data_IF_379542608298
#
_entry.id   IF_379542608298
#
_cell.length_a   1.000
_cell.length_b   1.000
_cell.length_c   1.000
_cell.angle_alpha   90.00
_cell.angle_beta   90.00
_cell.angle_gamma   90.00
#
_symmetry.space_group_name_H-M   'P 1'
#
loop_
_entity.id
_entity.type
_entity.pdbx_description
1 polymer ?
#
# COMPACT_ATOMS: atom_id res chain seq x y z
N UNK A 1 -1.27 11.06 -4.96
CA UNK A 1 -0.79 9.31 -4.06
C UNK A 1 -0.18 8.19 -5.04
N UNK A 2 0.56 8.59 -5.50
CA UNK A 2 1.24 7.41 -6.71
C UNK A 2 2.59 7.58 -6.40
N UNK A 3 3.47 6.39 -6.88
CA UNK A 3 4.93 6.04 -6.61
C UNK A 3 5.14 6.64 -7.75
N UNK A 4 6.78 7.40 -7.27
CA UNK A 4 7.18 7.95 -8.89
C UNK A 4 6.41 8.99 -9.49
N UNK A 5 5.81 9.08 -9.27
CA UNK A 5 4.79 10.53 -9.65
C UNK A 5 5.30 11.77 -9.38
N UNK A 6 5.76 12.85 -10.07
CA UNK A 6 6.50 14.22 -9.68
C UNK A 6 5.13 14.79 -9.87
N UNK A 7 4.64 15.13 -10.87
CA UNK A 7 3.40 15.96 -11.14
C UNK A 7 2.40 14.53 -12.05
N UNK A 8 1.48 15.36 -12.62
CA UNK A 8 0.73 14.86 -13.45
C UNK A 8 0.39 15.37 -14.88
N UNK A 9 0.90 14.61 -15.91
CA UNK A 9 1.18 15.36 -17.12
C UNK A 9 -0.11 15.02 -18.14
N UNK A 10 -0.04 13.31 -18.10
CA UNK A 10 -0.49 12.73 -19.04
C UNK A 10 -1.42 11.40 -18.46
N UNK A 11 -2.48 11.53 -18.21
CA UNK A 11 -3.55 10.29 -18.30
C UNK A 11 -3.85 9.15 -19.24
N UNK A 12 -3.56 7.96 -19.13
CA UNK A 12 -3.50 7.13 -20.14
C UNK A 12 -5.00 5.91 -19.63
N UNK A 13 -5.98 5.74 -20.09
CA UNK A 13 -7.21 4.94 -19.78
C UNK A 13 -6.99 4.14 -20.47
N UNK A 14 -6.65 2.53 -19.78
CA UNK A 14 -6.99 1.38 -20.79
C UNK A 14 -8.46 0.70 -20.51
N UNK A 15 -8.43 0.77 -21.60
CA UNK A 15 -10.61 0.32 -22.15
C UNK A 15 -10.30 -0.85 -22.73
N UNK A 16 -11.33 -1.75 -22.00
CA UNK A 16 -11.20 -3.19 -22.70
C UNK A 16 -12.73 -3.63 -22.76
N UNK A 17 -13.24 -4.62 -23.47
CA UNK A 17 -14.13 -5.32 -23.44
C UNK A 17 -14.73 -5.87 -22.50
N UNK A 18 -13.82 -5.93 -20.90
CA UNK A 18 -13.88 -6.95 -19.86
C UNK A 18 -12.89 -5.85 -18.99
N UNK A 19 -13.38 -5.24 -17.79
CA UNK A 19 -14.57 -4.60 -17.97
C UNK A 19 -15.00 -3.12 -18.69
N UNK A 20 -16.27 -3.74 -19.41
CA UNK A 20 -17.05 -2.68 -20.37
C UNK A 20 -17.46 -1.44 -19.51
N UNK A 21 -17.20 -0.44 -19.94
CA UNK A 21 -17.40 1.08 -19.00
C UNK A 21 -18.83 1.11 -19.19
N UNK A 22 -19.55 1.35 -17.91
CA UNK A 22 -21.04 1.87 -18.01
C UNK A 22 -20.99 3.60 -18.61
N UNK A 23 -22.19 4.06 -18.80
CA UNK A 23 -22.57 5.11 -19.59
C UNK A 23 -22.35 6.06 -18.50
N UNK A 24 -22.30 6.07 -16.98
CA UNK A 24 -21.97 6.85 -15.82
C UNK A 24 -20.35 7.48 -15.83
N UNK A 25 -19.98 5.86 -16.39
CA UNK A 25 -17.84 5.77 -16.67
C UNK A 25 -18.00 6.61 -17.48
N UNK A 26 -18.48 6.58 -18.54
CA UNK A 26 -18.26 7.62 -19.60
C UNK A 26 -18.30 8.96 -19.63
N UNK A 27 -19.65 8.99 -18.67
CA UNK A 27 -19.93 10.62 -18.43
C UNK A 27 -18.36 11.56 -18.02
N UNK A 28 -18.03 10.60 -16.83
CA UNK A 28 -17.00 10.94 -15.72
C UNK A 28 -15.98 10.85 -16.54
N UNK A 29 -15.69 9.87 -17.49
CA UNK A 29 -13.91 10.01 -18.15
C UNK A 29 -14.39 10.90 -19.03
N UNK A 30 -15.94 11.83 -19.43
CA UNK A 30 -15.63 12.76 -20.63
C UNK A 30 -15.27 13.97 -19.50
N UNK A 31 -15.73 14.45 -18.80
CA UNK A 31 -14.76 15.58 -17.77
C UNK A 31 -13.64 15.46 -17.34
N UNK A 32 -13.09 14.28 -17.39
CA UNK A 32 -11.70 14.06 -17.29
C UNK A 32 -10.98 14.68 -18.63
N UNK A 33 -11.69 14.05 -19.42
CA UNK A 33 -11.07 14.43 -20.85
C UNK A 33 -11.29 15.60 -21.41
N UNK A 34 -11.93 16.63 -21.24
CA UNK A 34 -12.11 17.84 -21.26
C UNK A 34 -11.33 18.54 -19.91
N UNK A 35 -11.12 17.92 -19.24
CA UNK A 35 -10.30 19.00 -18.12
C UNK A 35 -8.54 19.36 -18.79
N UNK A 36 -7.71 20.09 -17.74
CA UNK A 36 -6.21 20.31 -18.21
C UNK A 36 -5.17 19.61 -18.63
N UNK A 37 -5.68 18.32 -18.44
CA UNK A 37 -4.39 16.97 -18.55
C UNK A 37 -4.74 16.59 -19.85
N UNK A 38 -3.35 16.31 -20.54
CA UNK A 38 -3.51 14.94 -21.67
C UNK A 38 -3.75 13.71 -21.41
N UNK A 39 -4.73 13.53 -22.29
CA UNK A 39 -5.71 12.26 -22.54
C UNK A 39 -5.15 11.40 -23.41
N UNK A 40 -5.02 10.25 -23.46
CA UNK A 40 -4.61 8.93 -24.16
C UNK A 40 -5.66 7.88 -23.67
N UNK A 41 -6.00 7.16 -24.54
CA UNK A 41 -6.79 5.77 -24.73
C UNK A 41 -6.22 5.00 -25.39
N UNK A 42 -5.86 3.55 -24.41
CA UNK A 42 -5.65 2.43 -24.66
C UNK A 42 -6.45 1.46 -24.91
N UNK A 43 -7.20 1.18 -25.84
CA UNK A 43 -8.19 0.15 -26.01
C UNK A 43 -7.94 -0.80 -27.10
N UNK A 44 -8.64 -2.19 -27.10
CA UNK A 44 -8.94 -3.35 -28.13
C UNK A 44 -9.94 -3.00 -28.60
N UNK A 45 -11.13 -1.83 -28.00
CA UNK A 45 -12.56 -1.56 -28.83
C UNK A 45 -11.98 -1.20 -30.43
N UNK A 46 -13.56 -1.73 -30.91
CA UNK A 46 -13.44 -1.06 -32.36
C UNK A 46 -13.58 0.54 -32.15
N UNK A 47 -14.40 0.81 -31.76
CA UNK A 47 -14.64 2.26 -31.82
C UNK A 47 -15.10 2.70 -29.82
N UNK A 48 -14.87 3.81 -29.81
CA UNK A 48 -14.80 4.65 -28.27
C UNK A 48 -15.84 5.82 -28.71
N UNK A 49 -16.71 6.60 -27.75
CA UNK A 49 -17.07 7.40 -28.16
C UNK A 49 -16.56 8.53 -28.75
N UNK A 50 -17.72 9.54 -29.68
CA UNK A 50 -17.36 10.22 -30.41
C UNK A 50 -16.75 11.66 -29.62
N UNK A 51 -16.77 11.76 -28.93
CA UNK A 51 -15.88 12.57 -28.00
C UNK A 51 -13.99 12.53 -27.77
N UNK A 52 -13.93 11.51 -27.95
CA UNK A 52 -12.76 11.60 -27.81
C UNK A 52 -12.10 11.18 -29.80
N UNK A 53 -11.24 12.36 -29.80
CA UNK A 53 -10.02 12.64 -30.79
C UNK A 53 -9.65 11.30 -31.15
N UNK A 54 -9.59 10.81 -32.48
CA UNK A 54 -8.79 9.57 -32.93
C UNK A 54 -7.51 9.72 -33.15
N UNK A 55 -6.78 10.99 -32.76
CA UNK A 55 -5.44 10.94 -32.15
C UNK A 55 -4.75 10.37 -30.75
N UNK A 56 -5.79 10.85 -29.89
CA UNK A 56 -5.48 10.37 -28.75
C UNK A 56 -5.83 8.31 -28.49
N UNK A 57 -6.38 7.95 -29.10
CA UNK A 57 -6.56 6.65 -29.33
C UNK A 57 -5.04 5.86 -29.90
N UNK A 58 -4.52 4.98 -29.16
CA UNK A 58 -4.25 3.49 -29.73
C UNK A 58 -4.96 2.16 -29.53
N UNK A 59 -4.93 2.20 -31.03
CA UNK A 59 -5.65 0.87 -30.56
C UNK A 59 -4.56 -0.53 -30.99
N UNK A 60 -5.02 -1.46 -30.06
CA UNK A 60 -4.32 -2.31 -29.74
C UNK A 60 -5.24 -3.95 -29.86
N UNK A 61 -5.06 -4.42 -30.77
CA UNK A 61 -5.75 -6.14 -31.23
C UNK A 61 -6.19 -6.49 -29.29
N UNK A 62 -6.78 -7.53 -29.57
CA UNK A 62 -7.14 -7.97 -27.90
C UNK A 62 -6.47 -9.10 -27.49
N UNK A 63 -5.64 -10.01 -28.81
CA UNK A 63 -4.63 -10.76 -28.28
C UNK A 63 -3.35 -10.68 -27.71
N UNK A 64 -2.86 -8.98 -28.26
CA UNK A 64 -1.48 -8.54 -27.87
C UNK A 64 -2.02 -7.50 -26.52
N UNK A 65 -3.10 -7.19 -26.23
CA UNK A 65 -3.51 -5.94 -25.34
C UNK A 65 -3.12 -6.87 -23.94
N UNK A 66 -3.12 -7.99 -23.81
CA UNK A 66 -2.47 -8.68 -22.51
C UNK A 66 -1.34 -8.97 -21.67
N UNK A 67 -0.49 -8.51 -23.06
CA UNK A 67 1.27 -8.12 -22.95
C UNK A 67 1.33 -6.30 -22.69
N UNK A 68 0.24 -5.57 -22.68
CA UNK A 68 0.17 -4.06 -22.32
C UNK A 68 0.22 -3.99 -21.04
N UNK A 69 1.06 -2.87 -20.57
CA UNK A 69 1.40 -1.52 -21.36
C UNK A 69 2.78 -1.90 -21.53
N UNK A 70 3.03 -1.38 -23.43
CA UNK A 70 4.83 -1.93 -23.67
C UNK A 70 5.83 -1.06 -23.27
N UNK A 71 6.66 -0.86 -23.60
CA UNK A 71 7.75 0.43 -23.60
C UNK A 71 7.44 1.33 -24.46
N UNK A 72 7.28 0.59 -25.40
CA UNK A 72 6.53 1.69 -26.79
C UNK A 72 5.44 2.55 -26.82
N UNK A 73 4.47 2.52 -25.71
CA UNK A 73 4.30 3.39 -25.40
C UNK A 73 4.23 4.36 -24.30
N UNK A 74 4.97 4.57 -23.68
CA UNK A 74 6.13 5.45 -23.17
C UNK A 74 6.64 6.64 -23.84
N UNK A 75 7.49 5.65 -24.97
CA UNK A 75 8.55 6.29 -25.70
C UNK A 75 7.09 7.52 -26.52
N UNK A 76 6.45 6.37 -27.39
CA UNK A 76 4.77 7.82 -27.86
C UNK A 76 4.39 8.91 -27.21
N UNK A 77 4.39 8.16 -25.92
CA UNK A 77 4.09 9.28 -24.93
C UNK A 77 4.73 10.71 -24.56
N UNK A 78 6.40 10.41 -24.48
CA UNK A 78 7.40 11.14 -24.57
C UNK A 78 7.37 12.08 -25.74
N UNK A 79 7.26 11.69 -26.88
CA UNK A 79 7.32 12.22 -27.81
C UNK A 79 6.09 13.01 -28.49
N UNK A 80 5.20 12.36 -27.95
CA UNK A 80 3.77 13.71 -28.17
C UNK A 80 3.52 14.70 -27.29
N UNK A 81 3.48 14.05 -26.29
CA UNK A 81 3.51 15.25 -24.93
C UNK A 81 4.67 15.55 -24.32
N UNK A 82 5.99 15.34 -24.52
CA UNK A 82 7.03 16.09 -23.55
C UNK A 82 7.07 15.55 -22.03
N UNK A 83 6.43 14.27 -21.75
CA UNK A 83 6.55 14.14 -20.66
C UNK A 83 7.36 13.33 -20.57
N UNK A 84 7.56 13.12 -19.09
CA UNK A 84 8.32 12.06 -18.02
C UNK A 84 7.95 10.60 -17.77
N UNK A 85 8.14 9.69 -17.63
CA UNK A 85 7.67 8.77 -17.07
C UNK A 85 7.13 9.02 -15.99
N UNK A 86 7.80 9.50 -15.04
CA UNK A 86 6.88 10.09 -13.50
C UNK A 86 5.91 10.83 -13.79
N UNK A 87 5.58 11.82 -15.06
CA UNK A 87 4.76 12.33 -15.13
C UNK A 87 3.03 11.81 -15.67
N UNK A 88 3.12 10.22 -15.59
CA UNK A 88 2.24 9.62 -16.31
C UNK A 88 1.54 8.82 -15.58
N UNK A 89 0.55 8.74 -15.69
CA UNK A 89 -0.44 7.87 -14.75
C UNK A 89 -1.20 6.80 -15.55
N UNK A 90 -1.29 5.77 -15.47
CA UNK A 90 -2.21 4.64 -15.60
C UNK A 90 -3.31 3.81 -15.14
N UNK A 91 -5.06 4.51 -15.90
CA UNK A 91 -5.89 4.80 -15.26
C UNK A 91 -6.69 2.63 -15.76
N UNK A 92 -7.17 2.22 -15.01
CA UNK A 92 -7.53 1.61 -16.13
C UNK A 92 -9.25 0.69 -14.35
N UNK A 93 -10.32 -0.65 -15.08
CA UNK A 93 -10.97 -0.55 -14.15
C UNK A 93 -10.21 -2.54 -14.47
N UNK A 94 -9.29 -2.64 -15.10
CA UNK A 94 -8.84 -3.77 -15.21
C UNK A 94 -7.71 -4.42 -14.13
N UNK A 95 -7.48 -5.12 -13.10
CA UNK A 95 -6.77 -5.75 -12.01
C UNK A 95 -5.79 -6.29 -12.47
N UNK A 96 -5.93 -6.83 -13.75
CA UNK A 96 -4.86 -7.48 -14.30
C UNK A 96 -3.95 -6.59 -14.93
N UNK A 97 -4.28 -5.39 -15.51
CA UNK A 97 -3.84 -4.82 -16.46
C UNK A 97 -2.74 -3.78 -15.42
N UNK A 98 -3.90 -3.41 -14.25
CA UNK A 98 -2.53 -2.17 -13.29
C UNK A 98 -1.38 -3.15 -12.27
N UNK A 99 -1.77 -4.75 -12.08
CA UNK A 99 -1.04 -5.20 -11.86
C UNK A 99 0.27 -5.72 -12.38
N UNK A 100 0.21 -5.23 -13.76
CA UNK A 100 1.15 -5.55 -14.91
C UNK A 100 1.96 -4.21 -14.79
N UNK A 101 0.90 -3.22 -14.87
CA UNK A 101 1.36 -2.32 -14.49
C UNK A 101 2.93 -1.47 -13.51
N UNK A 102 1.91 -2.20 -12.38
CA UNK A 102 3.14 -2.15 -11.08
C UNK A 102 4.69 -2.38 -11.41
N UNK A 103 4.84 -2.91 -12.56
CA UNK A 103 6.40 -3.03 -12.63
C UNK A 103 6.73 -1.75 -13.50
N UNK A 104 6.15 -0.75 -13.86
CA UNK A 104 6.62 0.40 -14.48
C UNK A 104 6.47 1.75 -13.41
N UNK A 105 7.48 2.53 -13.88
CA UNK A 105 7.46 3.69 -13.33
C UNK A 105 6.74 4.87 -13.62
N UNK A 106 5.62 4.57 -13.70
CA UNK A 106 4.54 5.40 -13.86
C UNK A 106 3.28 5.07 -12.23
N UNK A 107 2.36 6.54 -12.50
CA UNK A 107 1.28 5.90 -11.34
C UNK A 107 0.54 4.79 -12.23
N UNK A 108 -0.34 4.04 -11.06
CA UNK A 108 -1.08 3.41 -11.69
C UNK A 108 -2.02 3.26 -10.50
N UNK A 109 -3.50 3.47 -11.34
CA UNK A 109 -4.62 3.64 -10.52
C UNK A 109 -5.99 2.46 -10.77
N UNK A 110 -6.34 1.89 -9.93
CA UNK A 110 -7.37 1.06 -10.36
C UNK A 110 -8.78 1.93 -10.09
N UNK A 111 -9.48 1.34 -10.92
CA UNK A 111 -11.22 1.95 -10.62
C UNK A 111 -12.04 0.76 -10.42
N UNK A 112 -12.10 0.71 -9.13
CA UNK A 112 -12.87 -0.52 -8.89
C UNK A 112 -14.41 -0.36 -7.81
N UNK A 113 -15.86 -0.71 -8.40
CA UNK A 113 -16.54 -0.88 -7.48
C UNK A 113 -16.82 -1.55 -5.65
N UNK A 114 -16.17 -2.94 -6.52
CA UNK A 114 -16.05 -3.72 -5.34
C UNK A 114 -14.45 -3.56 -4.39
N UNK A 115 -14.33 -3.99 -3.14
CA UNK A 115 -13.38 -4.08 -2.38
C UNK A 115 -11.87 -5.53 -2.84
N UNK A 116 -11.24 -4.60 -2.77
CA UNK A 116 -10.16 -5.15 -3.37
C UNK A 116 -9.80 -6.95 -2.68
N UNK A 117 -9.86 -7.59 -3.65
CA UNK A 117 -9.14 -9.16 -2.93
C UNK A 117 -8.00 -9.02 -2.16
N UNK A 118 -7.43 -9.97 -1.14
CA UNK A 118 -6.44 -9.96 -0.28
C UNK A 118 -5.29 -10.77 -1.72
N UNK A 119 -5.71 -11.45 -2.42
CA UNK A 119 -4.60 -12.13 -3.51
C UNK A 119 -4.63 -10.69 -4.26
N UNK A 120 -4.57 -9.61 -4.21
CA UNK A 120 -4.24 -8.83 -5.38
C UNK A 120 -3.40 -7.77 -4.62
N UNK A 121 -3.31 -7.49 -3.29
CA UNK A 121 -2.80 -6.39 -2.39
C UNK A 121 -1.02 -7.08 -2.34
N UNK A 122 -0.64 -8.23 -2.79
CA UNK A 122 1.03 -8.26 -2.65
C UNK A 122 1.34 -7.82 -4.01
N UNK A 123 0.63 -6.66 -4.99
CA UNK A 123 0.75 -6.01 -6.01
C UNK A 123 -0.15 -5.13 -6.36
N UNK A 124 -0.49 -4.15 -5.19
CA UNK A 124 -1.43 -3.22 -5.08
C UNK A 124 -1.15 -1.97 -5.66
N UNK A 125 -1.88 -1.48 -6.79
CA UNK A 125 -2.34 -0.37 -7.32
C UNK A 125 -1.57 0.87 -6.54
N UNK A 126 -0.84 2.02 -6.62
CA UNK A 126 -0.79 2.85 -5.87
C UNK A 126 -2.22 3.89 -5.79
N UNK A 127 -3.10 3.78 -6.26
CA UNK A 127 -4.43 4.40 -6.22
C UNK A 127 -5.87 3.33 -6.54
N UNK A 128 -6.77 3.43 -5.45
CA UNK A 128 -7.94 2.75 -5.74
C UNK A 128 -8.90 3.58 -5.72
N UNK A 129 -9.51 4.02 -6.40
CA UNK A 129 -10.59 4.65 -6.60
C UNK A 129 -12.11 4.13 -6.64
N UNK A 130 -13.41 3.87 -6.06
CA UNK A 130 -14.68 3.42 -6.27
C UNK A 130 -15.28 3.66 -7.49
N UNK A 131 -15.15 4.90 -8.12
CA UNK A 131 -15.66 5.21 -9.18
C UNK A 131 -14.65 6.62 -10.28
N UNK A 132 -15.48 6.56 -11.76
CA UNK A 132 -14.09 7.85 -12.04
C UNK A 132 -14.61 8.77 -11.49
N UNK A 133 -15.91 9.37 -11.06
CA UNK A 133 -16.36 10.81 -10.38
C UNK A 133 -15.62 10.31 -9.30
N UNK A 134 -14.64 9.92 -8.24
CA UNK A 134 -13.96 10.03 -7.03
C UNK A 134 -12.90 10.31 -7.92
N UNK A 135 -12.16 9.89 -9.04
CA UNK A 135 -11.16 10.30 -9.52
C UNK A 135 -11.00 11.32 -9.83
N UNK A 136 -11.53 12.03 -10.55
CA UNK A 136 -11.87 13.09 -11.00
C UNK A 136 -12.05 14.05 -9.99
N UNK A 137 -12.69 14.30 -8.68
CA UNK A 137 -13.15 14.63 -7.44
C UNK A 137 -11.52 15.27 -7.10
N UNK A 138 -11.20 13.43 -6.60
CA UNK A 138 -10.01 14.00 -5.72
C UNK A 138 -8.80 14.40 -6.36
N UNK A 139 -8.44 13.96 -7.84
CA UNK A 139 -7.36 14.16 -8.54
C UNK A 139 -7.24 15.49 -9.69
N UNK A 140 -8.19 15.56 -10.22
CA UNK A 140 -8.68 16.53 -11.48
C UNK A 140 -9.00 17.92 -10.52
N UNK A 141 -9.84 17.80 -9.55
CA UNK A 141 -10.33 19.03 -9.25
C UNK A 141 -9.76 19.50 -7.93
N UNK A 142 -9.75 18.54 -7.03
CA UNK A 142 -8.72 18.91 -6.02
C UNK A 142 -7.32 18.76 -5.90
N UNK A 143 -6.58 18.57 -6.84
CA UNK A 143 -5.17 18.30 -6.97
C UNK A 143 -4.41 17.43 -6.03
N UNK A 144 -5.17 16.29 -5.72
CA UNK A 144 -4.81 15.46 -4.91
C UNK A 144 -3.66 14.52 -5.25
N UNK A 145 -2.40 15.40 -6.03
CA UNK A 145 -1.58 13.91 -6.45
C UNK A 145 -0.33 14.48 -5.19
N UNK A 146 0.29 13.60 -5.09
CA UNK A 146 1.49 13.23 -4.25
C UNK A 146 2.27 11.98 -4.12
N UNK A 147 3.60 11.89 -3.71
CA UNK A 147 4.20 11.04 -3.81
C UNK A 147 3.93 10.05 -2.31
N UNK A 148 4.10 8.64 -2.06
CA UNK A 148 3.29 7.18 -1.82
C UNK A 148 1.75 7.50 -1.27
N UNK A 149 1.56 6.20 -0.78
CA UNK A 149 -0.01 5.59 -0.76
C UNK A 149 -0.90 6.21 0.48
N UNK A 150 -1.67 6.47 0.64
CA UNK A 150 -2.22 6.57 2.50
C UNK A 150 -1.68 6.97 3.32
N UNK A 151 -1.48 5.90 4.30
CA UNK A 151 -0.91 6.43 5.45
C UNK A 151 0.92 6.13 5.45
N UNK A 152 0.98 5.92 4.24
CA UNK A 152 2.84 6.26 3.78
C UNK A 152 3.29 7.56 3.70
N UNK A 153 1.91 8.54 3.61
CA UNK A 153 2.09 9.96 3.41
C UNK A 153 2.62 10.09 5.21
N UNK A 154 2.22 9.93 6.08
CA UNK A 154 2.04 10.28 7.50
C UNK A 154 3.65 10.01 8.59
N UNK A 155 4.40 8.85 7.70
CA UNK A 155 5.46 8.45 8.19
C UNK A 155 6.38 8.58 6.74
N UNK A 156 7.93 8.97 6.55
CA UNK A 156 8.16 9.44 8.17
C UNK A 156 7.58 11.11 8.15
N UNK A 157 7.10 11.82 7.03
CA UNK A 157 7.34 13.31 6.84
C UNK A 157 6.12 14.04 8.20
N UNK A 158 6.38 15.10 8.68
CA UNK A 158 5.90 15.71 9.25
C UNK A 158 4.27 15.81 8.50
N UNK A 159 3.05 15.44 8.74
CA UNK A 159 1.72 16.23 8.07
C UNK A 159 0.68 16.25 9.41
N UNK A 160 0.00 17.45 9.11
CA UNK A 160 -1.12 17.89 9.92
C UNK A 160 -2.68 17.33 9.27
N UNK A 161 -2.76 16.60 8.48
CA UNK A 161 -3.74 16.86 7.90
C UNK A 161 -3.63 14.82 7.40
N UNK A 162 -3.82 14.01 7.89
CA UNK A 162 -4.31 12.86 8.04
C UNK A 162 -5.99 12.66 7.46
N UNK A 163 -6.54 12.64 6.16
CA UNK A 163 -7.14 12.07 6.09
C UNK A 163 -7.23 10.62 5.99
N UNK A 164 -8.56 9.92 6.85
CA UNK A 164 -8.51 8.12 7.40
C UNK A 164 -8.74 7.40 6.13
N UNK A 165 -7.28 7.13 5.85
CA UNK A 165 -7.58 6.47 4.66
C UNK A 165 -6.56 5.28 4.25
N UNK A 166 -7.25 4.21 3.98
CA UNK A 166 -6.90 2.83 4.39
C UNK A 166 -6.94 2.32 3.27
N UNK A 167 -6.21 0.85 3.00
CA UNK A 167 -6.84 -0.19 2.02
C UNK A 167 -7.88 -1.29 3.09
N UNK A 168 -8.99 -1.49 2.35
CA UNK A 168 -10.03 -2.39 3.16
C UNK A 168 -10.36 -3.70 1.79
N UNK A 169 -10.53 -4.49 2.97
CA UNK A 169 -10.04 -5.73 1.72
C UNK A 169 -10.54 -7.08 3.26
N UNK A 170 -11.70 -8.22 2.19
CA UNK A 170 -11.73 -9.38 2.87
C UNK A 170 -10.52 -9.85 2.86
N UNK A 171 -10.23 -10.63 3.73
CA UNK A 171 -9.15 -11.73 4.01
C UNK A 171 -9.86 -13.21 3.86
N UNK A 172 -9.99 -13.89 3.28
CA UNK A 172 -10.30 -15.38 3.44
C UNK A 172 -9.37 -16.00 4.97
N UNK A 173 -10.59 -16.42 5.87
CA UNK A 173 -10.09 -17.75 6.58
C UNK A 173 -10.24 -19.22 6.39
N UNK A 174 -11.58 -19.25 5.90
CA UNK A 174 -12.05 -20.60 5.45
C UNK A 174 -12.86 -20.51 4.19
N UNK A 175 -13.40 -21.39 3.79
CA UNK A 175 -14.59 -21.65 2.62
C UNK A 175 -15.62 -20.75 2.97
N UNK A 176 -16.17 -20.33 4.47
CA UNK A 176 -17.30 -20.04 5.14
C UNK A 176 -16.60 -18.35 5.61
N UNK A 177 -16.05 -18.51 6.22
CA UNK A 177 -15.15 -17.48 7.23
C UNK A 177 -14.51 -16.15 6.09
N UNK A 178 -14.71 -15.04 6.73
CA UNK A 178 -13.98 -13.67 6.05
C UNK A 178 -13.44 -13.12 7.14
N UNK A 179 -12.65 -12.47 7.01
CA UNK A 179 -12.47 -11.09 7.83
C UNK A 179 -11.98 -10.05 7.41
N UNK A 180 -12.03 -8.51 8.01
CA UNK A 180 -11.53 -7.71 7.45
C UNK A 180 -9.97 -7.09 7.92
N UNK A 181 -9.85 -7.04 6.91
CA UNK A 181 -8.38 -6.53 6.60
C UNK A 181 -8.10 -5.00 6.63
N UNK A 182 -7.37 -4.52 7.41
CA UNK A 182 -7.54 -3.30 7.00
C UNK A 182 -5.57 -2.42 6.82
N UNK A 183 -5.36 -1.97 5.90
CA UNK A 183 -3.67 -1.53 5.78
C UNK A 183 -3.22 0.11 5.47
N UNK A 184 -2.28 0.85 6.51
CA UNK A 184 -1.96 2.12 6.23
C UNK A 184 -0.98 2.61 4.96
N UNK A 185 -0.55 1.31 4.58
CA UNK A 185 0.37 1.33 3.11
C UNK A 185 1.09 -0.33 2.41
N UNK A 186 2.52 0.39 2.08
CA UNK A 186 2.96 -1.04 1.49
C UNK A 186 4.44 -1.12 1.90
N UNK A 187 4.97 -2.25 2.15
CA UNK A 187 5.88 -2.63 2.43
C UNK A 187 6.96 -3.00 1.43
N UNK A 188 7.80 -2.72 1.26
CA UNK A 188 8.64 -2.97 0.22
C UNK A 188 9.96 -3.62 1.12
N UNK A 189 10.33 -4.87 0.82
CA UNK A 189 11.35 -5.95 1.60
C UNK A 189 12.66 -5.60 1.01
N UNK A 190 14.09 -5.85 1.09
CA UNK A 190 14.66 -5.25 0.99
C UNK A 190 15.17 -6.09 -0.39
N UNK A 191 14.66 -6.89 -1.06
CA UNK A 191 14.75 -7.43 -2.80
C UNK A 191 14.32 -7.10 -3.28
N UNK A 192 13.33 -6.15 -2.99
CA UNK A 192 12.49 -5.48 -3.81
C UNK A 192 12.97 -4.34 -3.94
N UNK A 193 13.02 -3.68 -5.44
CA UNK A 193 13.83 -2.72 -5.98
C UNK A 193 13.21 -0.97 -5.67
N UNK A 194 11.88 -1.20 -5.02
CA UNK A 194 11.76 0.02 -3.99
C UNK A 194 12.25 0.53 -3.05
N UNK A 195 12.78 -0.83 -2.28
CA UNK A 195 13.40 -0.68 -1.30
C UNK A 195 14.42 0.43 -0.62
N UNK A 196 15.07 0.69 -1.80
CA UNK A 196 16.21 1.95 -1.50
C UNK A 196 15.10 3.37 -2.20
N UNK A 197 13.61 3.48 -2.38
CA UNK A 197 13.00 4.39 -2.69
C UNK A 197 11.87 4.70 -1.91
N UNK A 198 11.83 4.05 -0.78
CA UNK A 198 10.16 4.17 0.14
C UNK A 198 11.12 4.59 1.58
N UNK A 199 10.04 5.67 2.08
CA UNK A 199 10.59 6.05 3.12
C UNK A 199 9.73 5.50 3.87
N UNK A 200 8.37 4.97 3.71
CA UNK A 200 7.65 4.27 4.86
C UNK A 200 7.94 2.76 4.93
N UNK A 201 8.78 2.49 4.04
CA UNK A 201 9.44 1.19 4.42
C UNK A 201 10.70 0.97 5.33
N UNK A 202 11.33 1.97 5.18
CA UNK A 202 12.72 1.99 5.82
C UNK A 202 11.75 2.26 7.50
N UNK A 203 10.80 3.28 7.69
CA UNK A 203 10.87 4.12 8.99
C UNK A 203 9.83 2.81 9.70
N UNK A 204 9.25 1.72 8.74
CA UNK A 204 9.01 0.58 9.48
C UNK A 204 9.93 -0.26 10.20
N UNK A 205 11.03 -0.53 9.37
CA UNK A 205 12.22 -1.56 9.82
C UNK A 205 12.58 -1.27 10.45
N UNK A 206 13.36 0.39 10.22
CA UNK A 206 14.10 1.02 11.51
C UNK A 206 13.11 1.14 12.84
N UNK A 207 12.20 1.20 12.79
CA UNK A 207 10.87 1.25 14.48
C UNK A 207 11.18 -0.37 14.95
N UNK A 208 11.10 -1.28 14.11
CA UNK A 208 11.34 -2.31 14.44
C UNK A 208 12.48 -3.35 15.54
N UNK A 209 13.18 -2.73 14.93
CA UNK A 209 15.16 -3.27 14.87
C UNK A 209 15.52 -2.56 16.59
N UNK A 210 15.34 -3.25 17.47
CA UNK A 210 15.76 -2.80 19.22
C UNK A 210 17.83 -1.80 18.67
N UNK A 211 18.21 -2.56 17.46
CA UNK A 211 19.64 -1.83 17.48
C UNK A 211 19.57 -0.60 16.57
N UNK A 212 18.35 0.31 16.25
CA UNK A 212 18.42 1.29 15.33
C UNK A 212 18.16 2.03 16.60
N UNK A 213 18.66 3.58 16.19
CA UNK A 213 18.87 4.97 16.56
C UNK A 213 16.61 4.96 16.42
N UNK A 214 16.43 4.34 15.32
CA UNK A 214 14.72 4.67 15.27
C UNK A 214 13.93 3.80 16.01
N UNK A 215 14.34 2.94 17.04
CA UNK A 215 13.49 1.96 17.70
C UNK A 215 12.46 2.44 18.03
N UNK A 216 11.12 2.66 18.24
CA UNK A 216 9.85 3.19 18.90
C UNK A 216 10.33 4.48 18.73
N UNK A 217 10.54 5.35 17.77
CA UNK A 217 10.40 6.34 17.60
C UNK A 217 9.42 7.05 16.78
N UNK A 218 8.73 6.31 16.01
CA UNK A 218 7.51 6.20 15.37
C UNK A 218 6.33 5.56 16.04
N UNK A 219 6.52 5.18 17.24
CA UNK A 219 5.39 4.71 17.81
C UNK A 219 4.14 5.47 18.29
N UNK A 220 4.39 6.50 19.04
CA UNK A 220 3.27 7.35 18.96
C UNK A 220 2.40 7.80 17.84
N UNK A 221 2.51 8.27 15.82
CA UNK A 221 2.62 8.61 15.13
C UNK A 221 1.88 7.44 14.30
N UNK A 222 2.42 5.86 14.94
CA UNK A 222 1.37 4.67 14.44
C UNK A 222 0.48 4.44 14.83
N UNK A 223 0.16 4.99 16.96
CA UNK A 223 -1.14 4.91 17.36
C UNK A 223 -2.00 5.82 16.76
N UNK A 224 -1.51 7.61 16.25
CA UNK A 224 -2.57 7.82 16.40
C UNK A 224 -3.02 7.77 14.34
N UNK A 225 -2.41 7.03 13.98
CA UNK A 225 -3.16 6.20 12.79
C UNK A 225 -4.22 5.54 13.27
N UNK A 226 -3.77 4.11 14.02
CA UNK A 226 -4.66 3.49 14.54
C UNK A 226 -5.82 4.13 14.99
N UNK A 227 -5.52 5.33 16.02
CA UNK A 227 -6.99 6.01 16.56
C UNK A 227 -7.95 6.53 15.68
N UNK A 228 -7.12 7.59 14.53
CA UNK A 228 -7.84 8.20 13.87
C UNK A 228 -8.82 7.28 13.06
N UNK A 229 -7.97 6.45 12.41
CA UNK A 229 -8.66 4.98 11.70
C UNK A 229 -10.41 4.81 12.14
N UNK A 230 -9.68 4.02 13.53
CA UNK A 230 -11.03 3.65 14.61
C UNK A 230 -12.21 4.58 14.57
N UNK A 231 -11.43 6.10 14.70
CA UNK A 231 -12.81 6.86 14.83
C UNK A 231 -13.67 7.21 13.64
N UNK A 232 -12.94 6.93 12.48
CA UNK A 232 -13.65 6.63 10.96
C UNK A 232 -14.47 5.50 11.08
N UNK A 233 -14.56 4.86 11.58
CA UNK A 233 -15.50 3.74 11.81
C UNK A 233 -16.76 3.78 11.55
N UNK A 234 -17.81 3.25 11.33
CA UNK A 234 -19.05 3.57 11.45
C UNK A 234 -19.33 2.56 12.72
N UNK A 235 -19.88 2.43 13.73
CA UNK A 235 -20.16 1.77 14.78
C UNK A 235 -20.34 0.48 14.47
N UNK A 236 -21.23 -0.12 13.21
CA UNK A 236 -21.29 -1.29 13.40
C UNK A 236 -19.62 -2.46 12.73
N UNK A 237 -18.91 -1.79 12.69
CA UNK A 237 -17.39 -2.21 12.84
C UNK A 237 -16.33 -1.89 13.48
N UNK A 238 -16.80 -0.92 14.74
CA UNK A 238 -16.41 -0.93 15.68
C UNK A 238 -15.48 -2.24 17.10
N UNK A 239 -14.67 -2.30 16.99
CA UNK A 239 -14.90 -3.48 17.48
C UNK A 239 -14.66 -3.16 19.06
N UNK A 240 -15.09 -4.37 20.04
CA UNK A 240 -15.46 -4.25 21.41
C UNK A 240 -14.06 -4.47 21.97
N UNK A 241 -12.68 -4.70 21.30
CA UNK A 241 -11.75 -5.35 21.87
C UNK A 241 -10.71 -4.99 21.01
N UNK A 242 -9.20 -4.75 21.13
CA UNK A 242 -7.87 -4.42 20.87
C UNK A 242 -7.22 -6.02 21.27
N UNK A 243 -6.29 -6.00 20.63
CA UNK A 243 -4.67 -6.58 20.82
C UNK A 243 -3.92 -7.00 19.10
N UNK A 244 -2.85 -6.97 19.62
CA UNK A 244 -1.89 -7.03 19.04
C UNK A 244 -1.63 -8.59 18.86
N UNK A 245 -0.61 -8.91 17.56
CA UNK A 245 -0.35 -10.19 17.38
C UNK A 245 1.05 -10.41 18.00
N UNK A 246 0.78 -11.36 19.06
CA UNK A 246 1.25 -11.95 20.20
C UNK A 246 2.79 -11.95 19.68
N UNK A 247 4.42 -11.27 20.33
CA UNK A 247 5.76 -12.11 19.84
C UNK A 247 5.91 -13.28 20.63
N UNK A 248 6.65 -13.86 19.95
CA UNK A 248 6.65 -15.24 20.63
C UNK A 248 7.10 -14.95 21.93
N UNK A 249 6.74 -16.48 22.93
CA UNK A 249 7.53 -16.60 23.61
C UNK A 249 8.85 -15.81 24.59
N UNK A 250 8.83 -15.29 25.67
CA UNK A 250 9.89 -14.41 26.15
C UNK A 250 10.16 -13.57 25.48
N UNK A 251 9.36 -13.11 24.52
CA UNK A 251 9.73 -11.97 23.81
C UNK A 251 9.14 -10.47 24.26
N UNK A 252 9.18 -9.56 24.22
CA UNK A 252 8.84 -8.44 24.77
C UNK A 252 8.08 -8.04 23.34
N UNK A 253 6.79 -7.51 23.39
CA UNK A 253 6.05 -6.86 22.67
C UNK A 253 6.03 -5.44 22.30
N UNK A 254 6.73 -5.45 20.91
CA UNK A 254 6.99 -4.00 20.80
C UNK A 254 5.93 -3.09 20.54
N UNK A 255 4.60 -3.95 20.48
CA UNK A 255 3.43 -3.13 20.36
C UNK A 255 2.91 -2.53 21.74
N UNK A 256 3.83 -2.83 22.48
CA UNK A 256 3.38 -2.54 24.12
C UNK A 256 3.50 -0.91 24.45
N UNK A 257 4.14 -0.27 24.35
CA UNK A 257 4.38 1.34 23.80
C UNK A 257 3.00 1.62 22.79
N UNK A 258 2.93 1.30 22.17
CA UNK A 258 1.79 1.52 20.79
C UNK A 258 0.43 1.57 21.69
N UNK A 259 0.10 0.40 22.22
CA UNK A 259 -1.12 0.52 23.35
C UNK A 259 -1.12 0.89 24.50
N UNK A 260 -0.26 1.06 25.26
CA UNK A 260 0.02 2.23 26.27
C UNK A 260 -0.55 3.32 25.85
N UNK A 261 0.18 3.42 24.56
CA UNK A 261 -0.56 5.36 24.01
C UNK A 261 -1.81 5.26 23.64
N UNK A 262 -2.13 4.15 22.95
CA UNK A 262 -3.67 4.00 22.52
C UNK A 262 -4.90 3.98 23.23
N UNK A 263 -4.66 3.37 25.07
CA UNK A 263 -5.53 2.95 26.06
C UNK A 263 -5.44 4.38 26.67
N UNK A 264 -4.08 5.35 26.54
CA UNK A 264 -4.14 6.51 27.41
C UNK A 264 -5.20 7.56 26.72
N UNK A 265 -5.47 7.53 25.97
CA UNK A 265 -6.38 8.75 24.89
C UNK A 265 -7.50 8.38 25.42
N UNK A 266 -8.00 9.88 25.49
CA UNK A 266 -9.45 10.51 26.43
C UNK A 266 -10.47 10.29 25.07
N UNK A 267 -10.54 9.25 24.32
CA UNK A 267 -11.76 9.14 23.66
C UNK A 267 -12.76 8.28 24.11
N UNK A 268 -13.74 8.68 23.81
CA UNK A 268 -14.75 7.87 24.58
C UNK A 268 -15.32 6.50 24.10
N UNK A 269 -14.94 6.17 22.75
CA UNK A 269 -15.33 5.28 21.81
C UNK A 269 -14.47 4.31 21.81
N UNK A 270 -13.36 4.65 22.22
CA UNK A 270 -11.57 3.84 22.71
C UNK A 270 -11.67 3.50 24.05
N UNK A 271 -12.28 4.28 25.04
CA UNK A 271 -12.39 3.59 26.63
C UNK A 271 -12.87 2.87 26.37
N UNK A 272 -13.85 2.67 25.47
CA UNK A 272 -14.81 1.28 25.72
C UNK A 272 -14.59 0.13 25.14
N UNK A 273 -13.11 0.09 24.13
CA UNK A 273 -12.33 -1.12 23.37
C UNK A 273 -11.85 -1.56 24.95
N UNK A 274 -11.53 -2.93 25.02
CA UNK A 274 -11.27 -3.80 26.17
C UNK A 274 -9.94 -4.30 25.32
N UNK A 275 -8.34 -4.20 26.30
CA UNK A 275 -6.95 -4.81 26.23
C UNK A 275 -7.15 -6.42 25.92
N UNK A 276 -7.22 -7.19 24.93
CA UNK A 276 -7.40 -8.78 24.72
C UNK A 276 -5.72 -8.99 24.30
N UNK A 277 -4.48 -7.98 25.19
CA UNK A 277 -3.50 -8.39 24.68
C UNK A 277 -2.78 -9.51 25.38
N UNK A 278 -2.60 -9.63 26.56
CA UNK A 278 -2.33 -10.54 27.67
C UNK A 278 -2.96 -12.15 27.55
N UNK A 279 -4.26 -12.04 26.66
CA UNK A 279 -5.38 -13.42 26.49
C UNK A 279 -4.75 -13.97 24.92
N UNK A 280 -4.75 -13.29 24.37
CA UNK A 280 -4.05 -13.39 22.93
C UNK A 280 -2.78 -14.36 23.08
N UNK A 281 -2.11 -15.61 23.16
CA UNK A 281 -1.01 -15.70 23.56
C UNK A 281 -0.04 -17.18 22.25
N UNK A 282 1.01 -17.00 22.14
CA UNK A 282 1.92 -17.41 21.23
C UNK A 282 2.15 -18.53 22.04
N UNK A 283 2.18 -19.85 21.76
CA UNK A 283 1.96 -21.40 22.54
C UNK A 283 3.15 -22.31 22.11
N UNK A 284 4.00 -22.19 21.04
CA UNK A 284 5.00 -22.71 20.75
C UNK A 284 5.83 -21.62 20.19
N UNK A 285 7.14 -22.02 20.37
CA UNK A 285 8.29 -21.13 19.28
C UNK A 285 7.91 -22.17 17.77
N UNK A 286 8.24 -20.42 17.08
CA UNK A 286 8.28 -20.76 15.42
C UNK A 286 9.44 -20.61 14.94
N UNK A 287 9.78 -21.15 13.86
CA UNK A 287 10.85 -20.72 13.13
C UNK A 287 11.10 -18.97 12.18
N UNK A 288 11.87 -18.52 12.34
CA UNK A 288 12.05 -17.08 11.55
C UNK A 288 11.51 -17.20 10.19
N UNK A 289 10.46 -16.50 9.64
CA UNK A 289 9.84 -16.71 8.52
C UNK A 289 10.75 -15.89 7.31
N UNK A 290 11.83 -15.56 7.77
CA UNK A 290 12.78 -15.25 6.51
C UNK A 290 13.20 -16.22 5.30
N UNK A 291 12.51 -17.51 5.34
CA UNK A 291 13.93 -18.76 4.75
C UNK A 291 12.87 -19.95 4.08
N UNK A 292 11.57 -19.37 4.58
CA UNK A 292 10.19 -20.51 4.21
C UNK A 292 9.44 -20.26 3.30
N UNK A 293 8.92 -20.88 2.48
CA UNK A 293 8.34 -20.49 1.36
C UNK A 293 7.21 -20.42 1.73
N UNK A 294 5.85 -20.11 0.88
CA UNK A 294 4.54 -19.03 1.42
C UNK A 294 3.26 -20.71 1.95
N UNK A 295 3.91 -21.71 1.10
CA UNK A 295 3.27 -23.33 2.23
C UNK A 295 3.59 -23.15 3.45
N UNK A 296 5.05 -23.45 3.35
CA UNK A 296 5.29 -23.64 4.66
C UNK A 296 5.32 -22.55 6.04
N UNK A 297 4.98 -21.42 5.43
CA UNK A 297 4.77 -20.45 6.51
C UNK A 297 3.23 -20.62 6.87
N UNK A 298 2.63 -21.23 6.14
CA UNK A 298 0.74 -22.06 6.73
C UNK A 298 0.98 -22.69 7.48
N UNK A 299 1.88 -23.87 7.03
CA UNK A 299 1.93 -24.66 7.84
C UNK A 299 2.38 -24.33 9.43
N UNK A 300 3.66 -24.07 9.49
CA UNK A 300 4.71 -23.50 10.29
C UNK A 300 3.57 -22.44 11.55
N UNK A 301 2.66 -21.41 11.13
CA UNK A 301 2.07 -21.19 12.41
C UNK A 301 0.74 -21.35 12.56
N UNK A 302 0.06 -22.70 11.86
CA UNK A 302 -1.15 -23.31 12.37
C UNK A 302 -1.03 -23.71 13.70
N UNK A 303 -2.07 -23.16 14.74
CA UNK A 303 -2.39 -23.47 16.09
C UNK A 303 -0.71 -22.67 17.14
N UNK A 304 -0.28 -21.79 16.20
CA UNK A 304 0.36 -21.11 17.35
C UNK A 304 -0.28 -20.13 18.38
N UNK A 305 -1.40 -19.71 18.42
CA UNK A 305 -1.98 -18.92 19.36
C UNK A 305 -3.25 -19.83 20.06
N UNK A 306 -3.22 -19.11 20.96
CA UNK A 306 -4.37 -19.40 22.11
C UNK A 306 -5.14 -18.31 22.47
N UNK A 307 -6.26 -18.05 22.82
CA UNK A 307 -6.77 -17.03 24.16
C UNK A 307 -7.32 -17.33 25.05
N UNK A 308 -6.60 -17.14 25.89
CA UNK A 308 -6.81 -18.22 27.70
C UNK A 308 -8.52 -17.39 28.19
N UNK A 309 -9.12 -16.84 27.66
CA UNK A 309 -10.35 -16.38 28.09
C UNK A 309 -11.55 -16.55 27.05
N UNK A 310 -12.61 -16.58 27.70
CA UNK A 310 -13.82 -16.74 26.80
C UNK A 310 -13.98 -15.32 26.08
N UNK A 311 -14.29 -15.21 24.85
CA UNK A 311 -14.27 -13.81 23.86
C UNK A 311 -15.95 -13.74 23.17
N UNK A 312 -16.79 -14.61 23.72
CA UNK A 312 -17.92 -15.11 23.03
C UNK A 312 -19.04 -13.67 22.92
N UNK A 313 -19.20 -13.60 21.17
CA UNK A 313 -19.77 -12.48 20.88
C UNK A 313 -19.33 -10.90 20.71
N UNK A 314 -17.86 -11.07 20.87
CA UNK A 314 -16.78 -10.22 21.04
C UNK A 314 -16.47 -9.69 19.24
N UNK A 315 -16.16 -8.36 19.04
CA UNK A 315 -15.68 -7.47 17.56
C UNK A 315 -14.54 -7.47 18.23
N UNK A 316 -13.12 -8.61 17.42
CA UNK A 316 -11.98 -8.23 18.04
C UNK A 316 -11.03 -7.65 16.55
N UNK A 317 -10.20 -6.93 17.16
CA UNK A 317 -9.38 -6.10 16.49
C UNK A 317 -7.69 -6.53 16.52
N UNK A 318 -7.32 -7.14 15.60
CA UNK A 318 -5.63 -7.36 15.78
C UNK A 318 -4.75 -6.66 15.02
N UNK A 319 -3.85 -6.12 15.78
CA UNK A 319 -2.76 -5.26 15.13
C UNK A 319 -1.49 -6.07 14.93
N UNK A 320 -1.34 -5.82 13.61
CA UNK A 320 0.53 -6.59 12.75
C UNK A 320 1.10 -5.22 12.20
N UNK A 321 2.14 -6.02 12.02
CA UNK A 321 3.17 -4.70 11.60
C UNK A 321 3.00 -4.72 9.98
N UNK A 322 3.30 -6.12 9.34
CA UNK A 322 3.44 -6.03 8.16
C UNK A 322 3.10 -7.63 7.75
N UNK A 323 2.08 -7.59 6.99
CA UNK A 323 1.74 -9.01 5.91
C UNK A 323 2.34 -9.20 5.04
N UNK A 324 2.89 -10.88 5.22
CA UNK A 324 3.38 -10.96 4.20
C UNK A 324 2.55 -12.32 3.05
N UNK A 325 2.72 -13.29 4.20
CA UNK A 325 1.44 -14.54 3.52
C UNK A 325 -0.24 -14.73 4.12
N UNK A 326 -0.28 -13.97 5.12
CA UNK A 326 -1.10 -13.91 5.59
C UNK A 326 -1.39 -15.09 6.77
N UNK A 327 -0.37 -15.51 6.98
CA UNK A 327 -0.51 -17.23 8.04
C UNK A 327 -0.69 -16.72 9.36
N UNK A 328 0.05 -15.58 9.93
CA UNK A 328 -0.06 -14.89 11.02
C UNK A 328 -1.39 -14.55 11.17
N UNK A 329 -2.15 -13.84 10.52
CA UNK A 329 -3.69 -13.31 10.39
C UNK A 329 -4.36 -14.43 10.80
N UNK A 330 -4.13 -15.38 10.15
CA UNK A 330 -4.97 -16.96 9.70
C UNK A 330 -5.20 -17.65 11.26
N UNK A 331 -3.78 -17.33 11.71
CA UNK A 331 -3.47 -18.53 12.94
C UNK A 331 -4.78 -17.58 14.13
N UNK A 332 -4.44 -15.91 14.08
CA UNK A 332 -4.95 -15.42 14.89
C UNK A 332 -6.03 -15.18 15.24
N UNK A 333 -6.84 -15.31 13.47
CA UNK A 333 -8.43 -15.33 13.35
C UNK A 333 -9.22 -17.03 13.94
N UNK A 334 -7.94 -17.74 13.42
CA UNK A 334 -9.20 -19.09 14.00
C UNK A 334 -8.86 -19.19 15.80
N UNK A 335 -7.70 -18.57 16.60
CA UNK A 335 -7.50 -18.82 17.87
C UNK A 335 -8.73 -17.90 18.28
N UNK A 336 -9.12 -16.67 18.00
CA UNK A 336 -10.55 -15.88 18.28
C UNK A 336 -11.44 -16.51 18.00
N UNK A 337 -11.77 -17.46 16.54
CA UNK A 337 -13.01 -17.62 16.65
C UNK A 337 -13.34 -19.33 17.71
N UNK A 338 -12.10 -19.87 17.40
CA UNK A 338 -12.28 -21.04 18.63
C UNK A 338 -12.32 -20.61 20.22
N UNK A 339 -12.05 -18.81 20.57
CA UNK A 339 -12.63 -19.05 21.79
C UNK A 339 -13.50 -17.53 21.55
N UNK A 340 -14.58 -17.93 20.96
CA UNK A 340 -16.18 -17.73 20.75
C UNK A 340 -16.14 -15.98 20.13
N UNK A 341 -15.31 -15.45 19.44
CA UNK A 341 -15.28 -14.34 19.04
C UNK A 341 -16.49 -14.32 17.73
N UNK A 342 -16.92 -13.07 17.88
CA UNK A 342 -18.27 -12.77 16.70
C UNK A 342 -17.66 -12.63 15.43
N UNK A 343 -16.81 -11.44 15.49
CA UNK A 343 -16.22 -10.91 14.08
C UNK A 343 -14.55 -10.90 14.82
N UNK A 344 -13.86 -10.77 13.86
CA UNK A 344 -12.63 -10.87 13.57
C UNK A 344 -12.01 -9.99 12.53
N UNK A 345 -11.27 -8.84 13.22
CA UNK A 345 -10.78 -7.56 12.06
C UNK A 345 -9.52 -7.68 12.38
N UNK A 346 -8.45 -6.60 11.05
CA UNK A 346 -7.19 -6.61 11.50
C UNK A 346 -6.53 -5.34 11.12
N UNK A 347 -6.03 -4.54 11.91
CA UNK A 347 -5.14 -3.22 11.19
C UNK A 347 -3.71 -4.26 11.01
N UNK A 348 -2.99 -3.55 9.95
CA UNK A 348 -1.51 -3.58 9.89
C UNK A 348 -0.80 -2.45 8.84
N UNK A 349 0.54 -1.87 9.72
CA UNK A 349 1.29 -0.76 8.87
C UNK A 349 0.95 -1.14 7.27
N UNK A 350 0.98 -1.70 7.03
CA UNK A 350 1.92 -2.15 5.63
C UNK A 350 0.98 -4.14 4.93
N UNK A 351 1.53 -3.83 3.76
CA UNK A 351 1.12 -5.03 3.28
C UNK A 351 2.23 -5.23 2.34
N UNK A 352 3.09 -6.08 2.45
CA UNK A 352 4.70 -6.59 1.78
C UNK A 352 3.88 -6.47 0.42
N UNK A 353 4.93 -5.98 -0.58
CA UNK A 353 5.10 -6.03 -2.43
C UNK A 353 5.46 -7.45 -2.47
N UNK A 354 4.95 -8.09 -3.24
CA UNK A 354 6.21 -9.04 -3.79
C UNK A 354 6.99 -8.37 -4.82
N UNK A 355 8.04 -9.24 -4.65
CA UNK A 355 9.53 -9.07 -5.52
C UNK A 355 8.97 -9.32 -6.90
N UNK A 356 8.43 -8.16 -7.95
CA UNK A 356 8.61 -8.43 -8.85
C UNK A 356 9.76 -8.71 -10.21
N UNK A 357 10.49 -9.80 -10.66
CA UNK A 357 11.41 -9.95 -11.29
C UNK A 357 10.85 -8.90 -13.23
N UNK A 358 11.59 -8.16 -13.17
CA UNK A 358 11.35 -7.09 -14.17
C UNK A 358 12.12 -6.03 -14.83
N UNK A 359 11.55 -5.38 -15.55
CA UNK A 359 12.52 -4.13 -16.40
C UNK A 359 13.27 -3.29 -15.32
N UNK A 360 12.67 -2.61 -14.28
CA UNK A 360 13.21 -2.50 -13.20
C UNK A 360 14.24 -2.66 -12.02
N UNK A 361 14.53 -3.91 -12.00
CA UNK A 361 15.30 -4.73 -10.50
C UNK A 361 16.94 -3.48 -10.82
N UNK A 362 17.10 -3.36 -11.64
CA UNK A 362 18.64 -2.37 -12.10
C UNK A 362 18.28 -0.72 -11.29
N UNK A 363 16.97 -0.47 -11.16
CA UNK A 363 16.71 0.99 -11.53
C UNK A 363 17.18 1.43 -9.81
N UNK A 364 18.05 2.10 -9.26
CA UNK A 364 18.84 2.61 -8.35
C UNK A 364 19.13 3.77 -8.12
N UNK A 365 19.08 4.32 -7.40
CA UNK A 365 19.47 6.28 -6.78
C UNK A 365 20.77 5.87 -7.08
N UNK A 366 21.87 6.47 -7.70
CA UNK A 366 22.83 6.94 -8.15
C UNK A 366 23.73 7.85 -7.48
N UNK A 367 25.14 7.55 -6.59
CA UNK A 367 25.33 8.81 -6.03
C UNK A 367 25.78 9.80 -6.98
N UNK A 368 25.53 11.26 -7.22
CA UNK A 368 25.68 12.29 -8.03
C UNK A 368 27.37 12.57 -8.19
N UNK A 369 28.75 12.35 -7.08
CA UNK A 369 29.89 12.92 -6.73
C UNK A 369 30.28 11.40 -7.84
N UNK A 370 30.11 10.39 -7.13
CA UNK A 370 30.98 8.93 -7.27
C UNK A 370 30.40 7.76 -8.33
N UNK A 371 28.72 8.00 -8.86
CA UNK A 371 28.22 6.89 -9.77
C UNK A 371 28.19 5.57 -8.56
N UNK A 372 28.31 5.51 -7.43
CA UNK A 372 28.35 4.58 -6.16
C UNK A 372 26.64 4.60 -5.87
N UNK A 373 26.78 3.45 -5.40
CA UNK A 373 25.20 3.24 -5.05
C UNK A 373 24.95 3.84 -4.02
N UNK A 374 23.37 4.67 -3.76
CA UNK A 374 22.79 5.23 -2.53
C UNK A 374 22.27 4.24 -2.05
N UNK A 375 21.94 4.79 -0.57
CA UNK A 375 21.19 3.64 0.41
C UNK A 375 20.40 4.97 0.94
N UNK A 376 19.11 4.77 1.21
CA UNK A 376 17.80 5.46 2.08
C UNK A 376 18.18 5.50 3.31
N UNK A 377 18.13 6.05 4.05
CA UNK A 377 18.11 6.14 5.86
C UNK A 377 17.10 7.34 6.08
N UNK A 378 16.55 6.80 7.31
CA UNK A 378 15.72 8.09 8.35
C UNK A 378 16.43 8.89 9.19
N UNK A 379 16.77 10.11 8.87
CA UNK A 379 17.37 10.70 10.13
C UNK A 379 16.57 10.76 11.02
N UNK A 380 17.32 10.79 12.80
CA UNK A 380 16.57 10.15 14.14
C UNK A 380 16.25 11.29 14.64
N UNK A 381 16.73 11.94 14.25
CA UNK A 381 16.24 13.76 14.72
C UNK A 381 15.49 14.30 14.30
N UNK A 382 15.35 14.21 12.74
CA UNK A 382 14.49 15.21 11.94
C UNK A 382 13.77 14.68 11.23
N UNK A 383 12.81 12.91 11.93
CA UNK A 383 12.21 12.02 10.77
C UNK A 383 12.72 12.26 9.36
N UNK A 384 13.35 12.94 8.54
CA UNK A 384 13.42 13.16 7.51
C UNK A 384 14.35 12.12 6.91
N UNK A 385 13.64 11.56 5.17
CA UNK A 385 14.69 10.62 4.67
C UNK A 385 15.68 11.31 3.85
N UNK A 386 17.07 10.86 3.54
CA UNK A 386 18.08 11.13 3.29
C UNK A 386 19.17 9.95 2.75
N UNK A 387 19.59 10.31 1.93
CA UNK A 387 20.54 9.23 0.91
C UNK A 387 22.03 9.00 1.65
N UNK A 388 22.27 7.96 1.82
CA UNK A 388 23.93 7.77 2.02
C UNK A 388 24.33 7.10 0.44
N UNK A 389 26.08 7.72 0.55
CA UNK A 389 26.71 7.17 -0.51
C UNK A 389 27.63 6.14 0.60
N UNK A 390 28.02 4.70 0.06
CA UNK A 390 29.34 4.32 0.57
C UNK A 390 30.51 4.50 0.63
N UNK A 391 30.71 5.11 -1.03
CA UNK A 391 32.32 5.13 -1.70
C UNK A 391 32.63 6.16 -1.03
N UNK A 392 31.85 7.79 -1.40
CA UNK A 392 32.52 8.85 -0.81
C UNK A 392 32.03 9.18 0.28
N UNK A 393 31.20 8.54 1.04
CA UNK A 393 30.64 9.31 2.35
C UNK A 393 30.06 10.00 2.84
N UNK A 394 29.35 10.62 1.40
CA UNK A 394 28.56 11.49 1.51
C UNK A 394 26.94 11.15 1.77
N UNK A 395 26.29 12.21 2.12
CA UNK A 395 25.02 12.39 2.39
C UNK A 395 23.92 13.44 1.12
N UNK A 396 23.15 12.67 0.75
CA UNK A 396 22.17 13.78 -0.13
C UNK A 396 20.38 13.70 0.62
N UNK A 397 20.23 15.04 0.11
CA UNK A 397 18.75 14.95 0.70
C UNK A 397 18.01 13.96 -0.41
N UNK A 398 16.61 13.39 0.35
CA UNK A 398 16.53 12.88 -0.44
C UNK A 398 14.99 13.24 -1.75
N UNK A 399 14.81 14.15 -2.12
CA UNK A 399 13.48 15.00 -2.72
C UNK A 399 14.78 15.28 -4.04
N UNK A 400 16.05 15.86 -4.05
CA UNK A 400 16.83 15.99 -5.05
C UNK A 400 17.47 14.73 -5.61
N UNK A 401 17.83 13.73 -5.00
CA UNK A 401 18.26 12.30 -5.38
C UNK A 401 17.00 11.60 -6.25
N UNK A 402 15.70 11.51 -6.18
CA UNK A 402 14.40 11.13 -6.62
C UNK A 402 14.27 12.11 -7.49
N UNK A 403 14.27 13.09 -7.36
CA UNK A 403 14.04 14.11 -8.27
C UNK A 403 15.23 13.86 -10.14
N UNK A 404 16.24 13.43 -9.75
CA UNK A 404 17.22 13.58 -10.94
C UNK A 404 17.31 11.75 -11.61
N UNK A 405 16.85 11.13 -10.00
CA UNK A 405 16.22 9.75 -10.15
C UNK A 405 15.58 9.89 -11.44
N UNK A 406 14.62 10.22 -11.25
CA UNK A 406 12.84 10.07 -12.08
C UNK A 406 13.43 10.61 -13.44
N UNK A 407 14.17 11.84 -13.57
CA UNK A 407 14.96 12.23 -14.78
C UNK A 407 15.40 11.37 -15.77
N UNK A 408 16.28 10.17 -15.04
CA UNK A 408 16.69 9.47 -15.68
C UNK A 408 16.02 8.13 -16.32
N UNK A 409 14.98 8.56 -16.08
CA UNK A 409 13.47 7.54 -16.47
C UNK A 409 13.31 7.75 -17.92
N UNK A 410 14.69 7.41 -18.52
CA UNK A 410 14.38 7.50 -20.17
C UNK A 410 13.41 6.61 -21.08
#
# INVERSE_FOLDING_TARGET
MLRNVSEIKVIVFHISDSPILSANDWEDVQKIYESEYNCMFLTDLDELPDFIDDSDIIKVGSLKMVLWPSLSLFDYIKERFNAQTSEIILVSKDSRFTKRSMKLLSGVILISENMAKYEQLDNTPDAIFHNFNQFYELVVLDKIVGRNYFGENQIPLPTYQFRSRYIHCLYPISDSKRVRLFSFGRYYSSKHYMHEMHPYSKAIISNKKSNSKLFGKFNIKLSDLIIQTMRSFPDAIMPDALCYVPPRPNEESRFKEIFEYIFSYSDERIQQIEDLSKFLIATREFEKQKDLGTEQRLTNVANAFTVTIDVSGKSVMVIDDVVTTGATLKACAEALFQAGAENVSFFVFAINQREQSGLFSEYRAACPDCSGDLYLNINSTTYLPFYSCSDCRRTFDFDPVMEDLNRRIK
#
